data_IF_732831129911
#
_entry.id   IF_732831129911
#
_cell.length_a   1.000
_cell.length_b   1.000
_cell.length_c   1.000
_cell.angle_alpha   90.00
_cell.angle_beta   90.00
_cell.angle_gamma   90.00
#
_symmetry.space_group_name_H-M   'P 1'
#
loop_
_entity.id
_entity.type
_entity.pdbx_description
1 polymer ?
#
# COMPACT_ATOMS: atom_id res chain seq x y z
N UNK A 1 -11.50 -22.82 4.21
CA UNK A 1 -11.16 -21.19 3.04
C UNK A 1 -10.45 -20.55 3.92
N UNK A 2 -9.41 -19.92 3.42
CA UNK A 2 -8.47 -18.66 4.62
C UNK A 2 -9.10 -17.45 4.62
N UNK A 3 -9.10 -16.80 5.87
CA UNK A 3 -10.04 -16.32 6.29
C UNK A 3 -9.13 -14.98 7.38
N UNK A 4 -9.41 -13.68 7.28
CA UNK A 4 -8.25 -12.85 8.49
C UNK A 4 -9.46 -11.96 8.86
N UNK A 5 -9.45 -11.65 10.53
CA UNK A 5 -9.94 -10.59 10.82
C UNK A 5 -9.23 -9.51 11.09
N UNK A 6 -9.24 -8.12 10.76
CA UNK A 6 -8.90 -6.81 11.04
C UNK A 6 -10.10 -6.19 11.30
N UNK A 7 -9.97 -5.34 12.59
CA UNK A 7 -10.93 -4.11 13.26
C UNK A 7 -12.51 -4.60 13.73
N UNK A 8 -12.06 -5.90 13.44
CA UNK A 8 -13.58 -6.62 13.75
C UNK A 8 -14.42 -7.02 12.13
N UNK A 9 -13.88 -6.61 10.74
CA UNK A 9 -14.09 -6.99 9.65
C UNK A 9 -13.64 -8.10 9.42
N UNK A 10 -14.44 -9.56 9.12
CA UNK A 10 -13.58 -10.74 8.14
C UNK A 10 -13.33 -10.59 6.52
N UNK A 11 -12.32 -10.74 6.47
CA UNK A 11 -12.17 -11.04 5.05
C UNK A 11 -11.96 -12.44 4.71
N UNK A 12 -12.97 -13.20 3.91
CA UNK A 12 -12.54 -14.29 3.66
C UNK A 12 -12.37 -14.86 2.17
N UNK A 13 -11.84 -15.49 1.77
CA UNK A 13 -11.36 -15.84 0.33
C UNK A 13 -12.36 -17.30 -0.14
N UNK A 14 -12.60 -17.03 -1.39
CA UNK A 14 -13.90 -18.06 -2.59
C UNK A 14 -13.10 -19.32 -2.57
N UNK A 15 -12.93 -20.48 -2.83
CA UNK A 15 -12.30 -21.86 -3.08
C UNK A 15 -11.42 -21.49 -4.13
N UNK A 16 -11.93 -20.84 -5.49
CA UNK A 16 -11.14 -20.11 -7.02
C UNK A 16 -10.10 -18.99 -6.39
N UNK A 17 -10.22 -17.94 -5.25
CA UNK A 17 -9.32 -17.10 -4.61
C UNK A 17 -8.26 -17.53 -3.46
N UNK A 18 -8.12 -19.08 -3.03
CA UNK A 18 -7.17 -19.59 -2.26
C UNK A 18 -5.77 -19.18 -2.99
N UNK A 19 -5.68 -19.10 -4.35
CA UNK A 19 -4.34 -18.95 -4.67
C UNK A 19 -3.70 -17.71 -3.56
N UNK A 20 -4.60 -16.66 -3.08
CA UNK A 20 -4.20 -15.10 -2.99
C UNK A 20 -3.93 -15.44 -0.86
N UNK A 21 -3.80 -16.49 -0.31
CA UNK A 21 -4.22 -17.07 1.04
C UNK A 21 -3.07 -16.39 1.62
N UNK A 22 -1.77 -16.87 0.78
CA UNK A 22 -0.56 -15.93 1.49
C UNK A 22 -0.47 -14.45 1.29
N UNK A 23 -1.14 -13.49 0.41
CA UNK A 23 -1.11 -11.98 -0.18
C UNK A 23 -2.57 -11.82 1.29
N UNK A 24 -3.51 -12.55 1.55
CA UNK A 24 -4.45 -11.93 2.21
C UNK A 24 -3.72 -11.84 4.19
N UNK A 25 -3.03 -12.67 4.25
CA UNK A 25 -2.62 -13.00 5.40
C UNK A 25 -1.63 -12.03 5.75
N UNK A 26 -0.68 -11.69 4.25
CA UNK A 26 0.41 -10.78 4.69
C UNK A 26 0.37 -9.17 5.02
N UNK A 27 -1.47 -9.04 4.15
CA UNK A 27 -1.94 -7.78 4.23
C UNK A 27 -2.42 -7.49 5.75
N UNK A 28 -2.63 -8.56 6.08
CA UNK A 28 -3.75 -8.15 7.42
C UNK A 28 -2.91 -8.09 8.85
N UNK A 29 -1.39 -8.81 8.64
CA UNK A 29 -0.33 -8.38 9.35
C UNK A 29 0.45 -6.88 9.19
N UNK A 30 0.46 -6.77 7.80
CA UNK A 30 0.84 -4.75 7.16
C UNK A 30 -0.14 -3.90 7.77
N UNK A 31 -1.44 -4.20 8.04
CA UNK A 31 -2.46 -3.57 8.37
C UNK A 31 -2.17 -3.17 9.76
N UNK A 32 -2.17 -4.17 10.33
CA UNK A 32 -2.18 -4.15 12.58
C UNK A 32 -0.68 -3.22 12.47
N UNK A 33 0.36 -3.40 11.84
CA UNK A 33 1.74 -2.41 11.65
C UNK A 33 1.53 -1.04 11.43
N UNK A 34 0.80 -1.20 10.66
CA UNK A 34 0.67 0.54 9.95
C UNK A 34 -0.46 1.14 11.21
N UNK A 35 -1.55 0.32 11.99
CA UNK A 35 -2.20 0.88 13.27
C UNK A 35 -1.15 1.08 14.42
N UNK A 36 -0.15 0.11 14.29
CA UNK A 36 0.73 0.34 15.67
C UNK A 36 1.67 1.51 15.22
N UNK A 37 1.92 2.02 13.81
CA UNK A 37 2.88 3.09 13.86
C UNK A 37 1.74 4.57 13.63
N UNK A 38 1.00 4.11 12.89
CA UNK A 38 -0.23 5.39 12.73
C UNK A 38 -0.79 5.75 14.57
N UNK A 39 -0.85 4.66 15.39
CA UNK A 39 -1.61 5.31 16.90
C UNK A 39 -0.55 5.48 17.58
N UNK A 40 0.88 5.31 17.22
CA UNK A 40 2.38 5.84 18.12
C UNK A 40 2.37 7.45 18.46
N UNK A 41 1.96 8.11 19.69
CA UNK A 41 2.65 9.29 19.88
C UNK A 41 3.91 9.80 19.59
N UNK A 42 4.46 9.20 18.68
CA UNK A 42 5.46 9.40 18.69
C UNK A 42 5.47 9.57 17.11
N UNK A 43 4.57 8.89 16.58
CA UNK A 43 4.36 9.39 14.81
C UNK A 43 3.35 10.65 14.69
N UNK A 44 2.78 10.96 15.96
CA UNK A 44 2.16 12.87 15.73
C UNK A 44 3.54 13.38 16.13
N UNK A 45 3.62 13.43 17.43
CA UNK A 45 4.73 14.36 17.68
C UNK A 45 6.06 14.07 17.10
N UNK A 46 6.39 13.53 15.96
CA UNK A 46 7.89 12.97 15.22
C UNK A 46 8.43 12.73 16.27
N UNK A 47 8.59 12.35 17.52
CA UNK A 47 10.17 12.16 18.18
C UNK A 47 10.39 10.86 17.33
N UNK A 48 11.96 11.02 17.58
CA UNK A 48 12.16 9.83 17.06
C UNK A 48 12.84 9.60 15.71
N UNK A 49 11.68 10.58 14.86
CA UNK A 49 11.95 10.85 13.33
C UNK A 49 12.49 11.83 13.07
N UNK A 50 13.61 11.19 12.37
CA UNK A 50 14.27 12.58 11.28
C UNK A 50 13.49 13.20 9.91
N UNK A 51 13.71 14.80 9.83
CA UNK A 51 13.12 15.55 8.71
C UNK A 51 13.91 15.06 7.70
N UNK A 52 13.75 14.32 6.42
CA UNK A 52 14.57 14.50 5.20
C UNK A 52 14.71 15.60 4.28
N UNK A 53 13.28 16.30 4.03
CA UNK A 53 13.41 16.83 2.72
C UNK A 53 11.91 18.25 3.48
N UNK A 54 11.37 18.96 3.10
CA UNK A 54 10.36 19.96 2.84
C UNK A 54 10.47 19.67 1.55
N UNK A 55 8.98 19.95 0.89
CA UNK A 55 8.77 20.79 -0.76
C UNK A 55 8.17 22.10 -0.05
N UNK A 56 7.75 22.76 -1.58
CA UNK A 56 7.89 24.22 -1.13
C UNK A 56 6.14 24.60 -0.89
N UNK A 57 5.28 23.16 -1.00
CA UNK A 57 4.07 23.13 -0.64
C UNK A 57 3.90 22.12 0.50
N UNK A 58 4.87 22.50 1.37
CA UNK A 58 5.53 22.06 2.67
C UNK A 58 4.76 20.62 2.96
N UNK A 59 5.41 19.76 2.15
CA UNK A 59 5.06 18.21 2.16
C UNK A 59 6.56 18.23 2.67
N UNK A 60 6.47 17.18 3.76
CA UNK A 60 7.27 17.16 4.72
C UNK A 60 7.26 15.15 4.29
N UNK A 61 8.93 14.65 4.28
CA UNK A 61 8.90 13.35 4.38
C UNK A 61 10.07 13.36 5.97
N UNK A 62 9.51 12.17 6.15
CA UNK A 62 10.13 12.20 7.34
C UNK A 62 10.73 10.29 7.24
N UNK A 63 11.95 10.15 8.02
CA UNK A 63 12.53 8.57 8.25
C UNK A 63 12.70 8.34 9.37
N UNK A 64 12.56 6.55 9.80
CA UNK A 64 13.01 6.40 10.95
C UNK A 64 13.20 4.89 11.08
N UNK A 65 14.00 4.59 11.44
CA UNK A 65 14.88 3.29 11.60
C UNK A 65 13.97 2.11 12.51
N UNK A 66 13.50 1.10 12.08
CA UNK A 66 12.87 0.47 12.49
C UNK A 66 13.66 -0.91 12.80
N UNK A 67 13.04 -2.52 13.39
CA UNK A 67 13.98 -3.75 13.35
C UNK A 67 14.12 -4.35 12.14
N UNK A 68 12.72 -3.49 10.93
CA UNK A 68 12.75 -4.11 9.37
C UNK A 68 13.55 -3.39 8.48
N UNK A 69 14.06 -1.93 9.25
CA UNK A 69 14.66 -1.43 8.19
C UNK A 69 14.77 -0.10 8.50
N UNK A 70 14.87 1.24 7.41
CA UNK A 70 14.72 2.50 7.09
C UNK A 70 12.94 2.54 6.57
N UNK A 71 12.39 3.18 7.56
CA UNK A 71 10.69 3.87 7.58
C UNK A 71 11.00 5.13 6.52
N UNK A 72 9.86 5.54 5.55
CA UNK A 72 9.81 6.77 5.57
C UNK A 72 8.26 7.32 5.33
N UNK A 73 8.11 8.26 5.60
CA UNK A 73 6.47 8.82 6.08
C UNK A 73 6.38 10.38 5.47
N UNK A 74 5.92 10.02 4.63
CA UNK A 74 4.87 11.65 3.34
C UNK A 74 3.94 12.10 4.52
N UNK A 75 4.39 13.19 4.64
CA UNK A 75 3.23 14.25 5.02
C UNK A 75 2.82 15.25 4.23
N UNK A 76 1.32 15.64 3.62
CA UNK A 76 1.09 16.62 2.90
C UNK A 76 -0.20 16.82 2.52
N UNK A 77 -0.85 17.88 2.89
CA UNK A 77 -2.61 18.19 2.65
C UNK A 77 -2.88 18.09 1.45
N UNK A 78 -4.22 17.85 1.34
CA UNK A 78 -4.75 17.43 -0.31
C UNK A 78 -6.00 18.13 -0.05
N UNK A 79 -6.05 18.92 -1.24
CA UNK A 79 -6.87 19.89 -1.78
C UNK A 79 -8.61 19.51 -1.87
N UNK A 80 -8.72 18.36 -1.28
CA UNK A 80 -10.21 17.04 -1.50
C UNK A 80 -10.29 16.79 0.18
N UNK A 81 -11.67 16.58 0.34
CA UNK A 81 -12.55 15.86 1.60
C UNK A 81 -11.58 14.21 1.78
N UNK A 82 -11.39 13.59 2.28
CA UNK A 82 -10.96 12.33 2.56
C UNK A 82 -11.80 11.26 1.83
N UNK A 83 -13.07 11.09 1.93
CA UNK A 83 -13.98 10.16 1.26
C UNK A 83 -13.71 10.32 -0.44
N UNK A 84 -13.04 11.20 -0.67
CA UNK A 84 -12.68 11.70 -2.62
C UNK A 84 -11.43 11.25 -2.34
N UNK A 85 -10.87 11.69 -1.65
CA UNK A 85 -9.05 11.15 -2.16
C UNK A 85 -9.08 9.46 -1.82
N UNK A 86 -9.96 8.96 -0.95
CA UNK A 86 -9.50 7.59 -0.71
C UNK A 86 -10.35 6.87 -2.00
N UNK A 87 -11.46 6.95 -2.49
CA UNK A 87 -11.93 6.25 -3.98
C UNK A 87 -11.14 7.08 -5.24
N UNK A 88 -10.30 7.99 -5.28
CA UNK A 88 -9.67 8.35 -6.57
C UNK A 88 -8.24 7.18 -6.07
N UNK A 89 -7.58 7.29 -5.12
CA UNK A 89 -6.52 6.19 -5.15
C UNK A 89 -6.77 4.98 -5.19
N UNK A 90 -8.13 4.03 -4.63
CA UNK A 90 -9.06 2.74 -4.70
C UNK A 90 -9.09 2.25 -5.57
N UNK A 91 -10.32 2.62 -6.32
CA UNK A 91 -11.23 2.42 -7.44
C UNK A 91 -10.30 3.20 -8.26
N UNK A 92 -9.32 3.98 -8.19
CA UNK A 92 -8.60 4.91 -9.31
C UNK A 92 -7.26 3.99 -10.05
N UNK A 93 -6.69 3.06 -8.86
CA UNK A 93 -5.60 2.13 -9.10
C UNK A 93 -4.86 1.73 -10.58
N UNK A 94 -6.38 1.06 -11.80
CA UNK A 94 -5.69 0.77 -12.45
C UNK A 94 -5.54 1.83 -13.48
N UNK A 95 -6.55 2.85 -13.41
CA UNK A 95 -6.44 4.62 -14.04
C UNK A 95 -4.82 5.24 -13.75
N UNK A 96 -3.98 4.81 -12.80
CA UNK A 96 -2.84 5.74 -12.26
C UNK A 96 -2.23 5.72 -13.50
N UNK A 97 -1.59 5.14 -14.70
CA UNK A 97 -0.82 5.37 -15.03
C UNK A 97 -1.35 6.31 -16.35
N UNK A 98 -2.46 7.03 -16.23
CA UNK A 98 -3.47 7.91 -17.29
C UNK A 98 -2.53 9.45 -16.75
N UNK A 99 -1.96 9.15 -15.78
CA UNK A 99 -1.86 10.70 -14.68
C UNK A 99 -0.51 10.91 -14.41
N UNK A 100 0.33 9.73 -13.88
CA UNK A 100 1.34 9.50 -13.01
C UNK A 100 2.72 8.07 -14.00
N UNK A 101 3.40 9.55 -14.80
CA UNK A 101 4.34 8.94 -15.81
C UNK A 101 5.80 8.09 -15.11
N UNK A 102 5.51 7.57 -13.80
CA UNK A 102 6.31 7.28 -13.22
C UNK A 102 5.85 5.66 -13.33
N UNK A 103 4.79 4.99 -13.69
CA UNK A 103 4.30 3.76 -14.09
C UNK A 103 4.21 3.40 -15.30
N UNK A 104 5.02 2.34 -15.17
CA UNK A 104 4.89 1.51 -16.51
C UNK A 104 3.19 0.76 -16.72
N UNK A 105 2.56 0.34 -16.06
CA UNK A 105 1.52 -0.15 -15.97
C UNK A 105 1.11 -0.57 -14.44
N UNK A 106 -0.35 -0.20 -13.98
CA UNK A 106 -1.21 -0.78 -12.93
C UNK A 106 -2.40 -1.60 -13.28
N UNK A 107 -2.65 -2.84 -12.61
CA UNK A 107 -3.61 -3.87 -12.87
C UNK A 107 -4.38 -3.91 -11.54
N UNK A 108 -5.83 -4.50 -11.53
CA UNK A 108 -6.40 -5.18 -10.52
C UNK A 108 -5.96 -6.91 -11.10
N UNK A 109 -5.61 -7.72 -10.53
CA UNK A 109 -5.86 -9.00 -10.65
C UNK A 109 -7.04 -10.07 -10.37
N UNK A 110 -7.40 -9.19 -8.89
CA UNK A 110 -8.37 -10.12 -8.28
C UNK A 110 -8.99 -9.20 -7.16
N UNK A 111 -10.56 -8.96 -7.02
CA UNK A 111 -11.07 -8.45 -5.84
C UNK A 111 -11.78 -9.94 -5.04
N UNK A 112 -10.85 -9.65 -3.58
CA UNK A 112 -11.03 -10.76 -2.61
C UNK A 112 -12.13 -10.13 -1.90
N UNK A 113 -12.65 -9.20 -1.30
CA UNK A 113 -13.71 -8.75 -0.54
C UNK A 113 -13.92 -7.27 -0.90
N UNK A 114 -14.99 -6.46 -0.36
CA UNK A 114 -15.13 -5.10 -0.55
C UNK A 114 -13.80 -4.29 -0.10
N UNK A 115 -12.86 -4.68 0.77
CA UNK A 115 -12.10 -4.62 1.86
C UNK A 115 -10.24 -5.08 0.71
N UNK A 116 -10.16 -5.70 0.17
CA UNK A 116 -9.07 -6.44 -0.19
C UNK A 116 -9.47 -7.04 -1.67
N UNK A 117 -8.24 -6.24 -2.67
CA UNK A 117 -7.62 -6.46 -3.93
C UNK A 117 -6.33 -6.94 -4.05
N UNK A 118 -6.17 -7.49 -5.11
CA UNK A 118 -4.91 -8.19 -5.31
C UNK A 118 -4.57 -7.08 -6.67
N UNK A 119 -3.21 -6.67 -6.56
CA UNK A 119 -3.25 -5.36 -7.50
C UNK A 119 -1.45 -6.22 -8.28
N UNK A 120 -0.66 -5.72 -9.46
CA UNK A 120 0.20 -6.03 -10.04
C UNK A 120 0.43 -4.48 -10.64
N UNK A 121 1.36 -3.85 -10.65
CA UNK A 121 1.78 -2.52 -10.88
C UNK A 121 3.38 -2.41 -11.09
N UNK A 122 3.95 -1.90 -12.14
CA UNK A 122 5.02 -1.54 -11.88
C UNK A 122 5.58 -0.05 -12.28
N UNK A 123 6.56 -0.13 -11.77
CA UNK A 123 7.33 1.74 -12.07
C UNK A 123 8.25 1.55 -13.43
N UNK A 124 8.39 2.44 -14.37
CA UNK A 124 9.30 2.59 -15.16
C UNK A 124 10.60 2.70 -14.80
N UNK A 125 11.65 2.72 -15.55
CA UNK A 125 12.75 3.26 -15.35
C UNK A 125 13.26 4.85 -14.98
N UNK A 126 13.43 5.30 -13.86
CA UNK A 126 13.66 6.63 -13.17
C UNK A 126 15.11 6.80 -13.43
N UNK A 127 15.79 7.85 -14.34
CA UNK A 127 17.20 7.90 -14.36
C UNK A 127 18.20 7.13 -14.54
N UNK A 128 18.89 6.40 -13.31
CA UNK A 128 19.58 4.88 -13.15
C UNK A 128 18.82 4.15 -13.39
N UNK A 129 18.08 3.87 -12.11
CA UNK A 129 17.34 3.19 -11.42
C UNK A 129 16.27 2.27 -12.24
N UNK A 130 16.62 1.12 -12.28
CA UNK A 130 15.74 0.47 -13.22
C UNK A 130 13.69 0.12 -13.15
N UNK A 131 13.13 -0.25 -13.28
CA UNK A 131 11.96 -0.04 -13.10
C UNK A 131 11.91 -1.20 -12.46
N UNK A 132 10.84 -1.20 -11.35
CA UNK A 132 10.49 -2.48 -10.67
C UNK A 132 8.93 -2.53 -10.41
N UNK A 133 8.55 -4.23 -10.55
CA UNK A 133 7.07 -4.22 -10.66
C UNK A 133 7.16 -5.03 -9.49
N UNK A 134 5.75 -5.02 -8.64
CA UNK A 134 5.62 -5.29 -7.22
C UNK A 134 4.07 -6.06 -7.53
N UNK A 135 3.91 -7.21 -6.70
CA UNK A 135 2.95 -7.92 -6.62
C UNK A 135 2.30 -7.77 -5.09
N UNK A 136 0.94 -6.91 -5.20
CA UNK A 136 0.70 -6.87 -3.72
C UNK A 136 -0.19 -6.44 -3.68
N UNK A 137 -0.85 -7.61 -2.57
CA UNK A 137 -1.95 -7.22 -1.30
C UNK A 137 -2.25 -6.26 -0.89
N UNK A 138 -3.74 -5.49 -1.25
CA UNK A 138 -4.30 -4.08 -0.37
C UNK A 138 -5.12 -4.45 0.36
N UNK A 139 -5.06 -3.57 1.27
CA UNK A 139 -6.23 -3.61 2.43
C UNK A 139 -7.20 -2.10 2.94
N UNK A 140 -8.05 -2.14 3.02
CA UNK A 140 -8.56 -0.71 3.79
C UNK A 140 -9.47 -1.07 4.55
N UNK A 141 -9.35 0.19 5.87
CA UNK A 141 -10.28 -0.05 6.79
C UNK A 141 -10.74 1.39 7.02
N UNK A 142 -12.27 1.96 7.25
CA UNK A 142 -12.93 3.06 7.66
C UNK A 142 -12.73 2.98 8.97
N UNK A 143 -12.29 4.94 9.44
CA UNK A 143 -12.49 4.91 10.67
C UNK A 143 -13.04 6.07 11.02
N UNK A 144 -13.32 6.38 12.40
CA UNK A 144 -14.10 7.75 12.61
C UNK A 144 -13.73 9.20 11.80
N UNK A 145 -12.81 9.45 11.29
CA UNK A 145 -11.77 10.43 10.98
C UNK A 145 -11.11 9.94 9.30
N UNK A 146 -11.46 9.12 8.79
CA UNK A 146 -10.87 8.78 7.40
C UNK A 146 -10.38 7.62 7.21
N UNK A 147 -9.50 7.07 6.76
CA UNK A 147 -9.45 5.56 5.82
C UNK A 147 -7.73 5.34 6.48
N UNK A 148 -7.48 4.00 6.45
CA UNK A 148 -6.26 3.25 6.30
C UNK A 148 -6.45 2.07 5.46
N UNK A 149 -5.16 2.57 4.48
CA UNK A 149 -5.07 1.55 3.62
C UNK A 149 -3.61 1.28 4.04
N UNK A 150 -3.17 -0.37 3.72
CA UNK A 150 -2.24 -1.11 4.06
C UNK A 150 -1.84 -2.00 2.73
N UNK A 151 -0.66 -2.19 2.45
CA UNK A 151 -0.37 -3.13 0.91
C UNK A 151 0.56 -3.64 1.28
N UNK A 152 1.29 -5.19 1.23
CA UNK A 152 2.23 -6.09 1.37
C UNK A 152 2.10 -6.81 0.21
N UNK A 153 3.60 -6.98 -0.31
CA UNK A 153 4.14 -7.75 -1.16
C UNK A 153 3.63 -9.73 -1.09
N UNK A 154 3.50 -10.47 -2.18
CA UNK A 154 3.61 -11.32 -1.51
C UNK A 154 3.97 -12.38 -2.71
N UNK A 155 4.29 -13.56 -2.89
CA UNK A 155 4.56 -14.54 -4.36
C UNK A 155 3.67 -15.16 -4.50
N UNK A 156 3.90 -15.41 -5.85
CA UNK A 156 2.75 -15.99 -6.31
C UNK A 156 3.07 -16.74 -7.47
N UNK A 157 2.92 -17.74 -7.72
CA UNK A 157 3.89 -18.87 -8.99
C UNK A 157 3.34 -18.40 -9.98
N UNK A 158 2.18 -18.00 -10.64
CA UNK A 158 1.45 -17.87 -11.72
C UNK A 158 2.12 -16.31 -12.40
N UNK A 159 2.78 -15.23 -11.35
CA UNK A 159 3.54 -13.96 -11.49
C UNK A 159 4.75 -14.21 -11.14
N UNK A 160 5.57 -15.19 -12.05
CA UNK A 160 7.40 -14.69 -10.99
C UNK A 160 7.62 -13.94 -11.83
N UNK A 161 8.81 -13.52 -10.76
CA UNK A 161 10.15 -12.57 -10.97
C UNK A 161 10.56 -12.81 -12.12
N UNK A 162 10.86 -11.74 -13.46
CA UNK A 162 11.59 -12.08 -14.82
C UNK A 162 12.66 -10.99 -14.63
N UNK A 163 13.49 -11.48 -15.76
CA UNK A 163 15.11 -10.81 -16.02
C UNK A 163 14.42 -9.29 -16.37
N UNK A 164 13.21 -9.12 -17.07
CA UNK A 164 13.30 -7.60 -17.09
C UNK A 164 12.96 -7.02 -16.64
N UNK A 165 12.33 -7.16 -15.28
CA UNK A 165 11.25 -6.21 -14.10
C UNK A 165 12.34 -6.93 -12.70
N UNK A 166 12.80 -6.17 -12.02
CA UNK A 166 13.52 -6.29 -10.78
C UNK A 166 12.46 -6.37 -9.57
N UNK A 167 12.16 -7.44 -8.71
CA UNK A 167 11.14 -7.55 -7.66
C UNK A 167 11.49 -7.37 -6.54
#
# INVERSE_FOLDING_TARGET
MTSVEVLGITDSLSSDNEKYAAGLKAVASAFTEALDIFNSPQFVSKEGWNKETESAAHDIVYSKYVDSGKLYALRCEMPKDCETVFKDYWDGVEKLCDWNSNLAFSKILAKLSSHVDVCHYANRDILIVKGRDFLITRMHRKLDKGYITAGRSFELADIPETRANVR
#
